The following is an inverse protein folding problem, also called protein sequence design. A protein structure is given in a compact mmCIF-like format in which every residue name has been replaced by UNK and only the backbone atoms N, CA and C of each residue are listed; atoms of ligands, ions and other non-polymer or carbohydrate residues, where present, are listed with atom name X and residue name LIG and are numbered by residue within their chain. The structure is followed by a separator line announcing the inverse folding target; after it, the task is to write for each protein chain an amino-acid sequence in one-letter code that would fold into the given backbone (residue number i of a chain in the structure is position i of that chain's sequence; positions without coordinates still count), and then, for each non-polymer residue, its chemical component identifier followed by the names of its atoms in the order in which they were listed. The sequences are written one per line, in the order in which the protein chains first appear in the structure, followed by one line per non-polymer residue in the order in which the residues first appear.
data_IF_787959209227
#
_entry.id   IF_787959209227
#
_cell.length_a   1.000
_cell.length_b   1.000
_cell.length_c   1.000
_cell.angle_alpha   90.00
_cell.angle_beta   90.00
_cell.angle_gamma   90.00
#
_symmetry.space_group_name_H-M   'P 1'
#
loop_
_entity.id
_entity.type
_entity.pdbx_description
1 polymer ?
#
# COMPACT_ATOMS: atom_id res chain seq x y z
N UNK A 1 -15.41 -55.64 -8.22
CA UNK A 1 -16.20 -55.00 -7.57
C UNK A 1 -15.23 -54.00 -7.95
N UNK A 2 -16.55 -52.76 -7.93
CA UNK A 2 -16.38 -50.97 -7.62
C UNK A 2 -15.94 -50.81 -6.52
N UNK A 3 -14.59 -50.64 -5.85
CA UNK A 3 -13.84 -50.10 -4.93
C UNK A 3 -14.87 -48.76 -5.08
N UNK A 4 -15.44 -48.35 -4.33
CA UNK A 4 -16.12 -46.80 -3.48
C UNK A 4 -15.29 -46.17 -3.48
N UNK A 5 -14.77 -45.00 -3.83
CA UNK A 5 -13.63 -44.22 -3.50
C UNK A 5 -13.93 -43.53 -1.49
N UNK A 6 -12.90 -43.63 -0.80
CA UNK A 6 -13.39 -42.93 0.60
C UNK A 6 -13.43 -42.30 0.13
N UNK A 7 -14.90 -41.81 1.36
CA UNK A 7 -15.77 -40.46 1.62
C UNK A 7 -14.86 -39.81 2.97
N UNK A 8 -14.55 -38.51 3.31
CA UNK A 8 -13.95 -37.87 3.90
C UNK A 8 -15.44 -36.70 4.45
N UNK A 9 -15.08 -35.95 5.57
CA UNK A 9 -15.64 -34.70 6.41
C UNK A 9 -16.92 -34.90 6.66
N UNK A 10 -17.59 -34.36 7.06
CA UNK A 10 -19.17 -34.04 7.36
C UNK A 10 -19.90 -34.10 6.55
N UNK A 11 -19.54 -33.74 4.83
CA UNK A 11 -20.07 -33.45 3.28
C UNK A 11 -20.07 -34.74 2.67
N UNK A 12 -19.41 -35.61 3.35
CA UNK A 12 -19.11 -36.77 3.11
C UNK A 12 -18.90 -37.45 1.34
N UNK A 13 -17.79 -36.13 0.84
CA UNK A 13 -17.05 -36.04 -0.39
C UNK A 13 -15.98 -37.25 -0.50
N UNK A 14 -15.35 -37.39 -2.07
CA UNK A 14 -14.21 -38.05 -2.28
C UNK A 14 -13.17 -36.97 -1.71
N UNK A 15 -12.16 -37.11 -1.63
CA UNK A 15 -10.63 -36.25 -1.53
C UNK A 15 -10.45 -35.68 -2.92
N UNK A 16 -10.31 -34.20 -2.40
CA UNK A 16 -10.02 -33.36 -3.44
C UNK A 16 -8.95 -32.77 -3.25
N UNK A 17 -7.89 -32.76 -4.24
CA UNK A 17 -6.28 -32.28 -3.79
C UNK A 17 -6.41 -30.55 -3.53
N UNK A 18 -7.31 -30.01 -4.22
CA UNK A 18 -7.39 -28.07 -4.58
C UNK A 18 -8.00 -27.88 -3.13
N UNK A 19 -8.72 -28.56 -2.45
CA UNK A 19 -9.16 -27.85 -1.12
C UNK A 19 -8.33 -28.58 0.42
N UNK A 20 -7.90 -27.22 0.89
CA UNK A 20 -7.66 -27.69 2.46
C UNK A 20 -8.40 -28.40 2.85
N UNK A 21 -7.73 -29.35 3.77
CA UNK A 21 -8.03 -30.32 4.70
C UNK A 21 -6.96 -30.34 6.04
N UNK A 22 -8.12 -30.74 7.38
CA UNK A 22 -7.17 -30.61 8.02
C UNK A 22 -7.74 -32.39 9.16
N UNK A 23 -6.71 -33.02 9.42
CA UNK A 23 -6.92 -34.15 10.06
C UNK A 23 -7.42 -34.19 12.12
N UNK A 24 -8.85 -34.61 12.14
CA UNK A 24 -9.38 -34.79 13.90
C UNK A 24 -8.11 -35.99 14.27
N UNK A 25 -7.73 -35.27 15.68
CA UNK A 25 -7.26 -36.16 16.25
C UNK A 25 -7.69 -37.09 17.17
N UNK A 26 -9.24 -37.00 17.43
CA UNK A 26 -9.52 -37.81 18.02
C UNK A 26 -10.63 -38.72 17.28
N UNK A 27 -11.15 -38.82 15.89
CA UNK A 27 -11.64 -39.32 15.15
C UNK A 27 -10.82 -40.18 14.12
N UNK A 28 -9.82 -39.36 13.53
CA UNK A 28 -8.97 -39.46 12.94
C UNK A 28 -9.79 -39.37 11.28
N UNK A 29 -10.66 -38.95 11.09
CA UNK A 29 -10.98 -38.32 9.75
C UNK A 29 -10.52 -37.37 9.07
N UNK A 30 -10.73 -36.86 8.25
CA UNK A 30 -10.43 -35.47 7.72
C UNK A 30 -11.26 -34.50 7.19
N UNK A 31 -11.31 -33.09 7.40
CA UNK A 31 -12.19 -32.29 7.24
C UNK A 31 -11.86 -31.13 6.38
N UNK A 32 -12.73 -30.53 5.40
CA UNK A 32 -12.27 -29.50 4.55
C UNK A 32 -12.40 -27.53 5.19
N UNK A 33 -11.43 -27.35 5.42
CA UNK A 33 -11.17 -26.17 6.49
C UNK A 33 -13.00 -25.19 6.15
N UNK A 34 -12.94 -25.14 4.80
CA UNK A 34 -14.61 -24.17 4.76
C UNK A 34 -15.64 -24.73 5.63
N UNK A 35 -15.82 -26.24 5.85
CA UNK A 35 -16.52 -27.49 6.29
C UNK A 35 -17.13 -27.33 7.81
N UNK A 36 -15.53 -26.75 8.39
CA UNK A 36 -15.44 -26.55 9.87
C UNK A 36 -14.98 -25.59 10.35
N UNK A 37 -14.70 -24.43 9.76
CA UNK A 37 -14.44 -23.09 10.33
C UNK A 37 -12.84 -22.85 10.43
N UNK A 38 -12.21 -23.30 9.79
CA UNK A 38 -10.31 -23.68 9.76
C UNK A 38 -10.33 -23.20 8.45
N UNK A 39 -9.40 -22.27 8.25
CA UNK A 39 -8.36 -21.41 7.36
C UNK A 39 -7.25 -22.21 7.24
N UNK A 40 -7.14 -22.20 6.12
CA UNK A 40 -5.38 -23.31 5.55
C UNK A 40 -4.16 -22.11 6.15
N UNK A 41 -4.43 -21.17 6.86
CA UNK A 41 -3.96 -19.99 7.45
C UNK A 41 -3.48 -20.20 8.95
N UNK A 42 -4.68 -20.76 9.52
CA UNK A 42 -4.58 -21.00 10.73
C UNK A 42 -4.23 -22.37 11.55
N UNK A 43 -4.38 -23.43 10.19
CA UNK A 43 -3.84 -24.95 10.70
C UNK A 43 -2.52 -24.83 11.17
N UNK A 44 -1.35 -24.22 10.73
CA UNK A 44 -0.29 -24.38 11.89
C UNK A 44 -0.22 -24.12 12.75
N UNK A 45 -1.04 -23.30 13.01
CA UNK A 45 -0.94 -22.48 14.79
C UNK A 45 -1.76 -23.59 15.93
N UNK A 46 -2.95 -24.49 15.10
CA UNK A 46 -3.70 -25.32 16.22
C UNK A 46 -2.53 -26.61 16.18
N UNK A 47 -2.56 -27.62 17.72
CA UNK A 47 -1.47 -28.23 17.85
C UNK A 47 -2.60 -29.48 18.23
N UNK A 48 -3.80 -29.69 18.87
CA UNK A 48 -4.24 -30.70 18.36
C UNK A 48 -5.63 -30.04 18.27
N UNK A 49 -6.30 -31.05 17.16
CA UNK A 49 -7.17 -30.11 16.22
C UNK A 49 -8.91 -31.34 16.64
N UNK A 50 -10.11 -30.83 17.09
CA UNK A 50 -11.09 -32.00 17.25
C UNK A 50 -12.31 -31.18 16.59
N UNK A 51 -12.92 -31.85 15.32
CA UNK A 51 -14.03 -31.77 14.55
C UNK A 51 -15.02 -31.06 15.75
N UNK A 52 -16.34 -30.65 14.98
CA UNK A 52 -17.63 -29.99 15.72
C UNK A 52 -18.13 -31.09 16.42
N UNK A 53 -18.20 -32.61 15.87
CA UNK A 53 -18.61 -33.48 16.72
C UNK A 53 -17.71 -34.28 18.31
N UNK A 54 -16.83 -34.24 18.00
CA UNK A 54 -15.48 -34.60 19.20
C UNK A 54 -15.24 -33.57 19.67
N UNK A 55 -15.30 -32.36 19.64
CA UNK A 55 -15.46 -31.43 20.93
C UNK A 55 -16.65 -31.49 21.44
N UNK A 56 -17.72 -32.45 21.63
CA UNK A 56 -18.50 -32.27 22.48
C UNK A 56 -18.11 -33.08 23.39
N UNK A 57 -16.92 -34.52 22.98
CA UNK A 57 -16.43 -35.56 23.82
C UNK A 57 -15.50 -35.30 24.52
N UNK A 58 -14.44 -34.50 23.65
CA UNK A 58 -12.80 -34.41 23.85
C UNK A 58 -12.39 -32.78 23.74
N UNK A 59 -13.59 -32.01 24.26
CA UNK A 59 -13.37 -30.80 24.60
C UNK A 59 -12.66 -29.91 22.84
N UNK A 60 -12.60 -28.42 23.80
CA UNK A 60 -11.95 -28.11 22.21
C UNK A 60 -10.87 -27.80 21.31
N UNK A 61 -10.49 -27.72 20.42
CA UNK A 61 -9.12 -27.95 19.92
C UNK A 61 -8.48 -26.77 20.37
N UNK A 62 -7.31 -27.58 20.91
CA UNK A 62 -6.00 -26.53 21.28
C UNK A 62 -4.87 -25.64 20.38
N UNK A 63 -4.70 -24.57 20.56
CA UNK A 63 -3.27 -23.97 19.60
C UNK A 63 -2.18 -24.93 20.65
N UNK A 64 -1.23 -24.33 19.48
CA UNK A 64 0.44 -24.74 19.77
C UNK A 64 0.68 -23.63 21.33
N UNK A 65 1.12 -24.34 22.27
CA UNK A 65 1.56 -23.14 23.16
C UNK A 65 2.31 -22.18 22.98
N UNK A 66 2.35 -20.88 23.12
CA UNK A 66 3.02 -20.31 22.85
C UNK A 66 4.03 -20.12 24.30
N UNK A 67 5.20 -19.61 23.83
CA UNK A 67 5.87 -20.10 25.01
C UNK A 67 5.88 -18.45 25.61
N UNK A 68 5.66 -18.71 26.80
CA UNK A 68 5.47 -17.58 27.67
C UNK A 68 6.57 -17.68 28.38
N UNK A 69 7.73 -16.57 28.05
CA UNK A 69 8.72 -16.47 28.69
C UNK A 69 8.95 -15.60 30.38
N UNK A 70 8.55 -16.62 31.19
CA UNK A 70 8.65 -16.03 32.02
C UNK A 70 10.01 -17.17 33.10
N UNK A 71 10.99 -16.73 33.61
CA UNK A 71 11.83 -17.40 34.32
C UNK A 71 12.27 -19.00 34.16
N UNK A 72 13.45 -19.07 33.98
CA UNK A 72 14.31 -20.31 34.50
C UNK A 72 14.15 -21.32 33.77
N UNK A 73 15.22 -21.41 33.14
CA UNK A 73 15.81 -22.63 32.38
C UNK A 73 17.10 -22.56 31.98
N UNK A 74 18.33 -23.13 33.01
CA UNK A 74 19.56 -23.04 32.54
C UNK A 74 20.09 -23.72 31.43
N UNK A 75 19.87 -23.79 30.01
CA UNK A 75 20.44 -24.80 29.20
C UNK A 75 20.65 -23.88 27.77
N UNK A 76 21.80 -23.39 27.46
CA UNK A 76 22.11 -23.23 26.16
C UNK A 76 20.91 -23.78 24.63
N UNK A 77 20.43 -22.57 24.32
CA UNK A 77 19.65 -21.95 22.91
C UNK A 77 20.43 -20.99 22.51
N UNK A 78 21.52 -20.79 21.59
CA UNK A 78 22.23 -19.74 20.97
C UNK A 78 21.03 -18.87 19.79
N UNK A 79 20.01 -19.83 19.47
CA UNK A 79 19.03 -19.39 18.14
C UNK A 79 18.56 -18.00 18.73
N UNK A 80 19.25 -16.81 18.78
CA UNK A 80 18.53 -15.43 18.08
C UNK A 80 17.87 -15.24 17.17
N UNK A 81 16.88 -15.51 17.11
CA UNK A 81 16.02 -15.22 15.47
C UNK A 81 16.06 -13.68 15.43
N UNK A 82 16.12 -13.11 14.21
CA UNK A 82 15.93 -12.00 13.76
C UNK A 82 14.70 -11.42 13.68
N UNK A 83 14.15 -10.20 14.24
CA UNK A 83 12.93 -9.88 14.54
C UNK A 83 12.24 -9.33 13.39
N UNK A 84 10.95 -9.86 12.49
CA UNK A 84 10.61 -9.56 11.40
C UNK A 84 9.66 -8.23 11.69
N UNK A 85 9.81 -7.73 10.36
CA UNK A 85 8.93 -6.64 10.44
C UNK A 85 7.67 -6.82 10.44
N UNK A 86 6.52 -5.65 10.84
CA UNK A 86 5.09 -5.98 11.65
C UNK A 86 5.23 -6.66 12.44
N UNK A 87 5.89 -7.50 13.18
CA UNK A 87 6.21 -8.17 14.15
C UNK A 87 5.88 -7.37 15.33
N UNK A 88 4.67 -7.98 16.68
CA UNK A 88 5.04 -6.75 18.08
C UNK A 88 6.40 -6.53 18.53
N UNK A 89 7.30 -6.90 18.14
CA UNK A 89 8.77 -7.00 18.97
C UNK A 89 8.89 -5.59 18.01
N UNK A 90 9.00 -5.97 16.93
CA UNK A 90 9.64 -4.69 15.49
C UNK A 90 8.73 -3.80 16.07
N UNK A 91 7.83 -3.71 16.34
CA UNK A 91 6.77 -2.42 16.29
C UNK A 91 6.97 -1.61 17.71
N UNK A 92 7.52 -2.31 18.38
CA UNK A 92 7.49 -1.81 19.84
C UNK A 92 9.19 -1.03 20.07
N UNK A 93 10.17 -1.72 19.23
CA UNK A 93 11.16 -1.08 18.61
C UNK A 93 11.35 0.10 18.35
N UNK A 94 10.56 -0.05 16.84
CA UNK A 94 10.50 1.05 16.06
C UNK A 94 10.00 2.26 16.46
N UNK A 95 9.19 1.89 17.16
CA UNK A 95 8.48 3.38 18.28
C UNK A 95 9.44 3.78 19.24
N UNK A 96 10.14 3.44 19.43
CA UNK A 96 11.38 3.77 20.51
C UNK A 96 12.93 4.37 19.65
N UNK A 97 12.59 3.88 18.60
CA UNK A 97 13.93 4.80 17.45
C UNK A 97 13.77 5.94 17.37
N UNK A 98 14.63 6.86 16.94
CA UNK A 98 14.79 7.82 16.77
C UNK A 98 15.50 7.92 15.42
N UNK A 99 14.82 9.10 14.83
CA UNK A 99 14.69 9.77 13.19
C UNK A 99 14.71 11.07 13.08
N UNK A 100 15.88 10.90 12.15
CA UNK A 100 15.34 13.03 11.67
C UNK A 100 14.29 13.66 11.34
N UNK A 101 13.96 15.05 11.73
CA UNK A 101 12.60 15.07 11.35
C UNK A 101 12.35 15.65 10.00
N UNK A 102 11.05 15.17 9.53
CA UNK A 102 10.93 15.09 8.04
C UNK A 102 10.57 16.89 7.88
N UNK A 103 10.63 17.48 8.57
CA UNK A 103 11.03 19.25 8.53
C UNK A 103 12.25 19.47 7.72
N UNK A 104 12.85 18.59 7.18
CA UNK A 104 14.23 18.81 6.69
C UNK A 104 14.27 18.83 5.28
N UNK A 105 12.70 18.24 4.83
CA UNK A 105 12.91 17.64 3.60
C UNK A 105 11.20 17.87 3.00
N UNK A 106 10.26 18.31 4.25
CA UNK A 106 9.00 18.26 3.78
C UNK A 106 8.63 19.56 3.56
N UNK A 107 8.46 20.19 2.20
CA UNK A 107 7.63 21.49 1.70
C UNK A 107 6.28 21.36 2.36
N UNK A 108 6.23 22.76 3.26
CA UNK A 108 5.21 23.23 4.19
C UNK A 108 4.24 24.21 3.20
N UNK A 109 2.91 23.56 2.46
CA UNK A 109 2.20 24.49 1.72
C UNK A 109 0.60 24.51 2.02
N UNK A 110 0.14 25.74 1.58
CA UNK A 110 -1.53 26.06 1.81
C UNK A 110 -2.00 25.28 0.49
N UNK A 111 -3.19 25.33 0.36
CA UNK A 111 -4.26 24.47 -0.63
C UNK A 111 -4.12 25.64 -1.57
N UNK A 112 -3.94 26.54 -1.79
CA UNK A 112 -3.61 27.90 -3.13
C UNK A 112 -2.39 27.91 -3.18
N UNK A 113 -1.65 27.78 -2.86
CA UNK A 113 -0.06 27.65 -3.28
C UNK A 113 0.54 26.41 -3.85
N UNK A 114 -0.42 25.30 -3.58
CA UNK A 114 -0.16 24.34 -4.47
C UNK A 114 -0.73 24.31 -5.73
N UNK A 115 -0.22 24.70 -6.15
CA UNK A 115 -0.19 25.03 -7.74
C UNK A 115 0.53 25.03 -9.35
N UNK A 116 0.46 24.62 -10.48
CA UNK A 116 0.76 24.50 -11.75
C UNK A 116 1.95 25.36 -11.49
N UNK A 117 1.49 26.48 -11.55
CA UNK A 117 2.76 27.74 -11.32
C UNK A 117 4.01 27.19 -10.27
N UNK A 118 3.43 26.83 -9.23
CA UNK A 118 4.79 26.40 -8.30
C UNK A 118 5.44 24.94 -8.67
N UNK A 119 4.35 23.99 -9.25
CA UNK A 119 5.62 23.16 -9.49
C UNK A 119 6.58 22.82 -10.66
N UNK A 120 5.87 24.25 -11.20
CA UNK A 120 6.66 24.15 -12.56
C UNK A 120 7.89 25.00 -12.65
N UNK A 121 7.95 26.10 -11.94
CA UNK A 121 9.08 26.78 -10.72
C UNK A 121 10.28 25.97 -9.75
N UNK A 122 8.94 25.62 -9.28
CA UNK A 122 10.21 24.52 -7.98
C UNK A 122 10.35 23.11 -8.34
N UNK A 123 9.68 22.53 -9.30
CA UNK A 123 9.34 20.95 -9.06
C UNK A 123 8.79 20.13 -8.39
N UNK A 124 8.67 19.08 -8.57
CA UNK A 124 7.80 17.99 -7.43
C UNK A 124 8.95 16.94 -7.04
N UNK A 125 9.69 17.59 -6.06
CA UNK A 125 10.58 16.57 -5.81
C UNK A 125 10.98 15.94 -4.68
N UNK A 126 10.60 17.05 -3.53
CA UNK A 126 9.93 16.70 -2.30
C UNK A 126 8.77 16.64 -1.89
N UNK A 127 8.78 15.86 -0.73
CA UNK A 127 7.22 15.71 -0.38
C UNK A 127 6.69 16.99 0.40
N UNK A 128 5.54 16.83 0.03
CA UNK A 128 4.48 18.16 0.09
C UNK A 128 3.51 17.62 1.57
N UNK A 129 3.93 18.59 2.60
CA UNK A 129 2.47 18.56 3.03
C UNK A 129 1.96 19.90 3.75
N UNK A 130 0.29 19.28 3.81
CA UNK A 130 -0.56 20.43 3.81
C UNK A 130 -1.51 20.38 5.01
N UNK A 131 -1.35 21.47 5.41
CA UNK A 131 -2.01 21.10 6.84
C UNK A 131 -3.59 21.57 7.49
N UNK A 132 -3.86 22.05 6.12
CA UNK A 132 -5.50 22.07 6.16
C UNK A 132 -5.74 22.14 4.32
N UNK A 133 -7.32 21.34 4.11
CA UNK A 133 -7.72 20.74 3.13
C UNK A 133 -8.28 21.89 2.56
N UNK A 134 -8.63 22.92 2.95
CA UNK A 134 -8.94 24.11 2.40
C UNK A 134 -8.52 24.70 0.97
N UNK A 135 -8.39 24.83 -0.10
CA UNK A 135 -8.03 25.54 -1.52
C UNK A 135 -7.30 24.29 -2.15
N UNK A 136 -7.36 23.06 -1.88
CA UNK A 136 -6.82 21.61 -2.60
C UNK A 136 -7.68 21.29 -3.72
N UNK A 137 -8.63 21.58 -3.48
CA UNK A 137 -9.92 21.34 -4.70
C UNK A 137 -10.54 19.72 -4.24
N UNK A 138 -10.10 19.14 -3.17
CA UNK A 138 -10.43 18.01 -2.96
C UNK A 138 -11.81 17.68 -2.42
N UNK A 139 -12.41 16.99 -2.19
CA UNK A 139 -13.65 16.42 -1.92
C UNK A 139 -13.69 15.37 -0.81
N UNK A 140 -14.45 15.31 0.23
CA UNK A 140 -14.24 14.28 1.17
C UNK A 140 -15.69 14.07 2.04
N UNK A 141 -15.89 12.70 2.33
CA UNK A 141 -17.04 12.77 3.40
C UNK A 141 -16.85 13.24 4.63
N UNK A 142 -17.71 13.97 5.41
CA UNK A 142 -17.80 14.68 6.38
C UNK A 142 -17.14 14.07 7.73
N UNK A 143 -16.34 14.69 8.63
CA UNK A 143 -15.27 14.21 9.29
C UNK A 143 -16.24 13.22 10.42
N UNK A 144 -17.66 13.05 10.57
CA UNK A 144 -18.14 11.77 10.98
C UNK A 144 -18.44 10.58 10.54
N UNK A 145 -17.90 10.42 9.10
CA UNK A 145 -17.74 9.52 8.22
C UNK A 145 -17.03 8.72 9.01
N UNK A 146 -17.38 7.21 8.98
CA UNK A 146 -16.67 5.78 9.39
C UNK A 146 -16.81 4.53 8.69
N UNK A 147 -16.13 3.61 9.24
CA UNK A 147 -16.12 2.46 8.77
C UNK A 147 -17.64 1.49 8.65
N UNK A 148 -17.90 2.05 9.31
CA UNK A 148 -19.69 1.43 8.95
C UNK A 148 -20.28 2.20 7.63
N UNK A 149 -20.09 3.63 7.23
CA UNK A 149 -20.59 3.61 6.34
C UNK A 149 -19.78 3.43 4.83
N UNK A 150 -18.00 2.93 5.47
CA UNK A 150 -17.61 2.30 4.22
C UNK A 150 -18.25 1.45 3.52
N UNK A 151 -18.65 0.47 4.93
CA UNK A 151 -19.48 -1.17 4.25
C UNK A 151 -20.60 -0.75 3.71
N UNK A 152 -21.40 0.38 3.92
CA UNK A 152 -22.77 0.78 3.52
C UNK A 152 -22.59 1.44 2.00
N UNK A 153 -21.72 2.07 1.71
CA UNK A 153 -21.71 2.06 0.27
C UNK A 153 -20.80 1.50 -0.76
N UNK A 154 -19.95 0.98 -0.34
CA UNK A 154 -19.17 -0.55 -0.97
C UNK A 154 -19.99 -1.62 -0.99
N UNK A 155 -20.25 -2.11 0.03
CA UNK A 155 -21.23 -3.10 0.01
C UNK A 155 -20.76 -4.12 0.74
N UNK A 156 -21.60 -5.15 1.90
CA UNK A 156 -20.95 -6.27 3.05
C UNK A 156 -20.02 -7.19 2.30
N UNK A 157 -20.83 -7.85 1.39
CA UNK A 157 -20.38 -8.75 0.74
C UNK A 157 -18.61 -8.70 -0.42
N UNK A 158 -18.79 -7.22 -0.57
CA UNK A 158 -17.22 -6.80 -1.03
C UNK A 158 -16.16 -7.69 -0.81
N UNK A 159 -15.61 -8.79 -1.74
CA UNK A 159 -14.06 -9.29 -1.16
C UNK A 159 -13.37 -7.88 -1.03
N UNK A 160 -12.69 -8.30 0.11
CA UNK A 160 -10.92 -7.37 0.13
C UNK A 160 -9.78 -7.67 0.40
N UNK A 161 -9.29 -7.44 0.25
CA UNK A 161 -7.72 -7.72 0.23
C UNK A 161 -6.96 -7.15 1.55
N UNK A 162 -6.72 -8.26 3.05
CA UNK A 162 -6.23 -7.71 4.01
C UNK A 162 -4.72 -8.39 4.61
N UNK A 163 -4.48 -7.74 4.82
CA UNK A 163 -2.98 -7.74 5.56
C UNK A 163 -2.43 -8.30 7.02
N UNK A 164 -1.88 -9.60 7.39
CA UNK A 164 -1.72 -9.40 8.82
C UNK A 164 -0.51 -9.05 8.97
N UNK A 165 -0.58 -8.17 9.62
CA UNK A 165 1.15 -7.52 9.59
C UNK A 165 1.71 -8.28 10.40
N UNK A 166 1.98 -8.73 11.26
CA UNK A 166 2.67 -9.61 11.67
C UNK A 166 3.40 -10.08 11.07
N UNK A 167 2.62 -11.25 9.71
CA UNK A 167 3.05 -11.93 8.86
C UNK A 167 4.00 -11.31 7.52
N UNK A 168 3.69 -10.04 7.63
CA UNK A 168 3.59 -9.17 6.10
C UNK A 168 3.28 -10.39 5.04
N UNK A 169 1.99 -10.93 5.22
CA UNK A 169 1.16 -11.15 4.18
C UNK A 169 -0.19 -11.19 4.08
N UNK A 170 -0.54 -11.13 2.98
CA UNK A 170 -2.39 -10.65 2.26
C UNK A 170 -3.31 -12.31 2.28
N UNK A 171 -3.99 -11.79 2.48
CA UNK A 171 -5.54 -12.80 2.57
C UNK A 171 -6.64 -12.25 2.19
N UNK A 172 -8.43 -12.81 1.73
CA UNK A 172 -9.39 -12.04 1.16
C UNK A 172 -9.96 -12.59 1.89
N UNK A 173 -11.04 -11.60 2.80
CA UNK A 173 -12.37 -12.22 3.36
C UNK A 173 -13.83 -10.50 2.71
N UNK A 174 -14.66 -11.04 3.37
CA UNK A 174 -15.76 -9.97 2.93
C UNK A 174 -15.39 -8.82 3.76
N UNK A 175 -15.83 -7.22 3.10
CA UNK A 175 -15.49 -6.37 3.79
C UNK A 175 -16.74 -6.14 4.81
N UNK A 176 -17.47 -6.72 5.42
CA UNK A 176 -18.40 -6.71 6.71
C UNK A 176 -17.44 -7.72 7.23
N UNK A 177 -17.02 -9.14 7.41
CA UNK A 177 -15.91 -9.34 8.71
C UNK A 177 -14.71 -8.77 8.91
N UNK A 178 -14.21 -7.50 7.83
CA UNK A 178 -13.57 -7.05 8.72
C UNK A 178 -14.03 -5.48 9.48
N UNK A 179 -15.33 -5.15 9.22
CA UNK A 179 -15.39 -4.31 9.68
C UNK A 179 -16.07 -4.85 11.38
N UNK A 180 -16.63 -5.90 11.31
CA UNK A 180 -16.69 -6.69 12.68
C UNK A 180 -15.66 -6.68 13.66
N UNK A 181 -14.31 -7.78 13.01
CA UNK A 181 -13.23 -6.97 13.72
C UNK A 181 -12.56 -6.23 13.34
N UNK A 182 -13.21 -4.77 13.01
CA UNK A 182 -12.86 -3.37 13.36
C UNK A 182 -13.44 -3.33 14.39
N UNK A 183 -14.33 -3.32 14.94
CA UNK A 183 -15.50 -2.80 16.07
C UNK A 183 -15.07 -3.85 17.00
N UNK A 184 -14.70 -5.19 16.69
CA UNK A 184 -14.31 -6.47 17.72
C UNK A 184 -13.24 -5.35 19.12
N UNK A 185 -13.82 -5.81 20.59
CA UNK A 185 -13.07 -5.09 21.66
C UNK A 185 -12.39 -5.94 21.70
N UNK A 186 -11.65 -6.96 21.31
CA UNK A 186 -10.33 -8.08 21.37
C UNK A 186 -10.00 -8.19 19.98
N UNK A 187 -9.17 -7.70 19.69
CA UNK A 187 -8.49 -8.02 18.00
C UNK A 187 -7.09 -8.72 18.17
N UNK A 188 -7.97 -10.04 18.04
CA UNK A 188 -6.40 -11.01 18.76
C UNK A 188 -5.00 -10.90 17.37
N UNK A 189 -5.59 -10.56 16.06
CA UNK A 189 -4.51 -10.46 14.72
C UNK A 189 -4.53 -8.63 14.62
N UNK A 190 -3.25 -7.87 14.11
CA UNK A 190 -3.10 -6.60 13.45
C UNK A 190 -3.67 -7.01 11.99
N UNK A 191 -4.98 -6.65 11.81
CA UNK A 191 -5.38 -6.64 10.35
C UNK A 191 -5.65 -5.15 9.50
N UNK A 192 -5.43 -5.49 8.64
CA UNK A 192 -4.93 -4.06 7.59
C UNK A 192 -5.74 -4.00 6.08
N UNK A 193 -6.16 -2.83 5.78
CA UNK A 193 -6.64 -2.46 4.42
C UNK A 193 -6.21 -1.66 4.30
N UNK A 194 -5.64 -1.63 2.39
CA UNK A 194 -4.58 -1.11 2.20
C UNK A 194 -4.98 0.10 0.84
N UNK A 195 -5.70 -1.02 -0.21
CA UNK A 195 -5.73 -1.17 -1.81
C UNK A 195 -7.39 -1.28 -1.81
N UNK A 196 -8.56 -1.06 -0.97
CA UNK A 196 -9.93 -0.61 -1.39
C UNK A 196 -10.08 0.01 -1.87
N UNK A 197 -9.83 -0.31 -3.68
CA UNK A 197 -10.51 0.85 -4.81
C UNK A 197 -12.03 0.91 -4.71
N UNK A 198 -12.45 1.95 -4.77
CA UNK A 198 -13.59 2.64 -4.93
C UNK A 198 -14.64 2.70 -5.75
N UNK A 199 -13.92 3.13 -7.03
CA UNK A 199 -14.22 3.85 -8.09
C UNK A 199 -15.32 3.36 -8.89
N UNK A 200 -15.72 2.06 -8.36
CA UNK A 200 -17.24 1.40 -9.18
C UNK A 200 -18.05 1.52 -8.30
N UNK A 201 -18.23 2.19 -6.81
CA UNK A 201 -18.66 1.93 -5.84
C UNK A 201 -19.53 3.85 -5.57
N UNK A 202 -20.84 3.39 -4.60
CA UNK A 202 -21.25 4.71 -4.26
C UNK A 202 -20.62 5.90 -3.37
N UNK A 203 -19.11 4.79 -3.27
CA UNK A 203 -18.30 6.10 -2.30
C UNK A 203 -17.79 6.76 -3.68
N UNK A 204 -17.38 6.35 -5.04
CA UNK A 204 -16.66 7.35 -5.66
C UNK A 204 -17.33 8.81 -5.99
N UNK A 205 -18.76 9.27 -5.82
CA UNK A 205 -18.83 10.88 -5.75
C UNK A 205 -18.77 11.36 -4.76
N UNK A 206 -18.13 10.52 -3.31
CA UNK A 206 -17.47 11.37 -1.93
C UNK A 206 -16.48 11.79 -2.23
N UNK A 207 -15.49 10.97 -3.14
CA UNK A 207 -13.91 11.69 -2.66
C UNK A 207 -13.67 11.76 -4.21
N UNK A 208 -13.15 13.22 -3.96
CA UNK A 208 -12.64 13.93 -5.47
C UNK A 208 -10.83 13.77 -4.87
N UNK A 209 -9.98 13.21 -5.43
CA UNK A 209 -8.47 13.78 -5.53
C UNK A 209 -8.22 15.29 -5.42
N UNK A 210 -6.96 16.05 -4.69
CA UNK A 210 -6.85 17.39 -5.06
C UNK A 210 -6.19 17.35 -6.47
N UNK A 211 -6.94 18.98 -6.57
CA UNK A 211 -7.18 19.56 -7.98
C UNK A 211 -5.69 19.53 -8.78
N UNK A 212 -4.75 19.66 -8.04
CA UNK A 212 -3.27 19.24 -8.44
C UNK A 212 -2.85 17.85 -9.17
N UNK A 213 -3.70 16.86 -8.51
CA UNK A 213 -3.10 15.83 -8.78
C UNK A 213 -4.09 15.22 -10.38
N UNK A 214 -5.39 16.11 -9.80
CA UNK A 214 -6.25 15.42 -11.26
C UNK A 214 -5.65 16.30 -12.53
N UNK A 215 -4.93 17.28 -12.66
CA UNK A 215 -4.30 18.16 -13.47
C UNK A 215 -3.06 17.23 -13.77
N UNK A 216 -2.07 16.53 -13.19
CA UNK A 216 -1.14 15.94 -13.83
C UNK A 216 -0.88 14.45 -13.94
N UNK A 217 -2.55 14.18 -13.24
CA UNK A 217 -2.55 12.28 -13.91
C UNK A 217 -2.68 12.25 -15.00
N UNK A 218 -1.40 11.21 -15.76
CA UNK A 218 -1.52 10.51 -17.29
C UNK A 218 -3.11 10.10 -17.56
N UNK A 219 -3.30 8.98 -16.10
CA UNK A 219 -4.57 8.61 -16.52
C UNK A 219 -6.00 9.21 -16.42
N UNK A 220 -6.03 10.30 -15.78
CA UNK A 220 -7.16 11.17 -15.85
C UNK A 220 -7.24 12.39 -17.42
N UNK A 221 -5.96 12.42 -17.66
CA UNK A 221 -6.05 13.56 -18.80
C UNK A 221 -5.52 13.05 -20.62
N UNK A 222 -4.98 11.77 -20.56
CA UNK A 222 -4.42 10.96 -21.47
C UNK A 222 -5.09 9.82 -21.80
N UNK A 223 -5.76 8.93 -20.78
CA UNK A 223 -6.70 7.56 -21.31
C UNK A 223 -7.71 7.71 -21.62
N UNK A 224 -8.00 7.45 -23.06
CA UNK A 224 -8.98 7.50 -23.40
C UNK A 224 -10.17 6.60 -23.56
N UNK A 225 -11.81 7.22 -23.83
CA UNK A 225 -12.81 6.45 -23.03
C UNK A 225 -12.88 5.72 -23.94
N UNK A 226 -12.52 5.11 -25.45
CA UNK A 226 -12.38 4.04 -26.53
C UNK A 226 -11.61 3.29 -26.11
N UNK A 227 -10.48 3.37 -24.84
CA UNK A 227 -9.72 2.31 -25.15
C UNK A 227 -10.44 0.78 -24.68
N UNK A 228 -9.33 0.09 -25.74
CA UNK A 228 -9.84 -1.36 -25.62
C UNK A 228 -9.68 -1.88 -23.89
N UNK A 229 -8.45 -1.57 -23.89
CA UNK A 229 -8.03 -1.61 -21.87
C UNK A 229 -8.37 -1.01 -21.09
N UNK A 230 -8.91 -1.64 -19.89
CA UNK A 230 -9.28 -0.99 -18.77
C UNK A 230 -8.67 0.06 -18.60
N UNK A 231 -9.28 1.63 -17.84
CA UNK A 231 -8.62 2.33 -16.73
C UNK A 231 -8.01 2.14 -15.92
N UNK A 232 -6.82 2.55 -15.18
CA UNK A 232 -6.31 1.89 -14.49
C UNK A 232 -6.95 2.89 -13.20
N UNK A 233 -7.54 1.57 -12.13
CA UNK A 233 -7.93 1.85 -11.40
C UNK A 233 -7.08 2.22 -10.07
N UNK A 234 -6.38 3.09 -9.59
CA UNK A 234 -5.19 3.46 -8.59
C UNK A 234 -5.41 4.96 -8.13
N UNK A 235 -6.68 5.75 -8.52
CA UNK A 235 -6.42 7.18 -8.11
C UNK A 235 -7.40 7.18 -6.86
N UNK A 236 -8.44 6.52 -6.16
CA UNK A 236 -8.90 6.37 -5.49
C UNK A 236 -8.66 4.68 -4.51
N UNK A 237 -8.20 5.06 -3.10
CA UNK A 237 -8.12 3.70 -1.87
C UNK A 237 -9.06 4.61 -0.88
N UNK A 238 -9.39 3.83 -0.20
CA UNK A 238 -10.17 4.08 1.19
C UNK A 238 -8.85 3.27 1.63
N UNK A 239 -8.44 3.42 3.20
CA UNK A 239 -7.54 2.77 4.24
C UNK A 239 -7.99 2.55 5.54
N UNK A 240 -8.18 1.32 5.60
CA UNK A 240 -8.74 0.96 7.36
C UNK A 240 -7.90 0.19 7.71
N UNK A 241 -7.11 0.85 8.45
CA UNK A 241 -6.42 0.20 9.56
C UNK A 241 -6.18 0.65 10.79
N UNK A 242 -5.76 -0.52 11.32
CA UNK A 242 -5.50 -0.54 12.88
C UNK A 242 -4.69 0.18 13.60
N UNK A 243 -4.43 0.62 14.93
CA UNK A 243 -3.05 0.39 15.60
C UNK A 243 -2.28 -0.50 15.25
N UNK A 244 -1.06 0.15 15.30
CA UNK A 244 0.34 -0.81 15.14
C UNK A 244 0.22 -1.69 13.68
N UNK A 245 -0.83 -1.35 12.72
CA UNK A 245 -0.54 -1.76 11.49
C UNK A 245 0.50 -1.10 10.57
N UNK A 246 1.43 -2.07 10.02
CA UNK A 246 3.08 -1.56 9.43
C UNK A 246 3.05 -2.21 7.90
N UNK A 247 3.54 -0.81 6.99
CA UNK A 247 3.45 -1.26 5.80
C UNK A 247 5.06 -0.91 5.61
N UNK A 248 5.74 -2.06 5.48
CA UNK A 248 7.56 -2.11 4.80
C UNK A 248 7.99 -1.53 3.70
N UNK A 249 9.11 -0.65 3.51
CA UNK A 249 9.79 -0.27 3.10
C UNK A 249 9.48 -0.58 1.42
N UNK A 250 8.68 0.48 0.45
CA UNK A 250 8.44 0.23 -0.96
C UNK A 250 8.60 1.78 -1.46
N UNK A 251 9.05 1.62 -2.91
CA UNK A 251 8.76 2.51 -3.94
C UNK A 251 7.56 1.70 -4.51
N UNK A 252 6.17 3.06 -4.92
CA UNK A 252 4.79 2.59 -5.51
C UNK A 252 5.18 2.36 -6.60
N UNK A 253 4.26 1.44 -7.06
CA UNK A 253 4.48 0.91 -8.95
C UNK A 253 4.33 1.66 -9.81
N UNK A 254 4.98 1.55 -10.97
CA UNK A 254 5.14 2.92 -12.21
C UNK A 254 5.78 3.79 -11.36
N UNK A 255 6.68 4.01 -10.01
CA UNK A 255 7.20 4.74 -9.56
C UNK A 255 5.96 6.14 -9.92
N UNK A 256 4.75 5.79 -9.01
CA UNK A 256 3.68 6.72 -9.36
C UNK A 256 4.11 8.13 -8.05
N UNK A 257 3.38 8.87 -7.89
CA UNK A 257 3.39 9.88 -7.44
C UNK A 257 1.87 9.46 -6.18
N UNK A 258 1.59 10.00 -4.93
CA UNK A 258 1.12 9.56 -4.20
C UNK A 258 0.75 11.20 -3.42
N UNK A 259 -1.06 10.74 -3.52
CA UNK A 259 -1.69 11.88 -2.40
C UNK A 259 -2.40 10.62 -1.08
N UNK A 260 -1.98 11.66 -0.07
CA UNK A 260 -2.63 10.61 1.02
C UNK A 260 -3.32 12.00 1.84
N UNK A 261 -4.49 11.59 2.23
CA UNK A 261 -5.11 12.13 3.62
C UNK A 261 -5.65 11.56 4.24
N UNK A 262 -5.49 12.55 5.65
CA UNK A 262 -6.27 11.11 6.82
C UNK A 262 -7.27 11.90 7.23
N UNK A 263 -8.70 11.38 6.97
CA UNK A 263 -9.92 11.65 7.87
C UNK A 263 -10.46 11.47 9.12
N UNK A 264 -9.54 10.21 9.52
CA UNK A 264 -9.79 10.08 10.95
C UNK A 264 -8.11 9.21 11.80
N UNK A 265 -8.01 9.57 12.81
CA UNK A 265 -6.38 8.64 13.48
C UNK A 265 -5.04 8.99 12.69
N UNK A 266 -4.18 8.68 12.62
CA UNK A 266 -2.59 9.76 12.45
C UNK A 266 -1.88 8.23 11.66
N UNK A 267 -0.76 8.74 10.76
CA UNK A 267 -0.18 7.27 9.95
C UNK A 267 1.68 8.56 10.39
N UNK A 268 2.32 7.47 10.52
CA UNK A 268 3.25 8.15 10.55
C UNK A 268 4.51 7.59 9.11
N UNK A 269 5.23 7.87 8.41
CA UNK A 269 5.87 7.80 7.14
C UNK A 269 6.97 7.90 7.53
N UNK A 270 8.05 7.05 7.02
CA UNK A 270 9.01 6.76 7.06
C UNK A 270 9.79 7.11 5.78
N UNK A 271 10.30 8.59 5.27
CA UNK A 271 11.13 8.88 4.26
C UNK A 271 11.86 8.74 3.76
N UNK A 272 12.31 8.10 2.58
CA UNK A 272 14.08 7.73 2.33
C UNK A 272 13.82 8.67 0.53
N UNK A 273 14.76 9.68 0.83
CA UNK A 273 15.21 10.03 -0.69
C UNK A 273 15.72 9.33 -1.61
N UNK A 274 14.96 9.38 -2.79
CA UNK A 274 15.67 8.19 -3.83
C UNK A 274 17.02 8.84 -4.73
N UNK A 275 17.74 8.71 -4.07
CA UNK A 275 19.24 9.53 -4.07
C UNK A 275 19.68 8.04 -5.26
N UNK A 276 20.53 7.87 -6.50
CA UNK A 276 20.75 6.73 -6.85
C UNK A 276 21.90 5.78 -5.95
N UNK A 277 22.21 6.18 -5.13
CA UNK A 277 22.55 5.25 -3.76
C UNK A 277 21.50 4.81 -3.33
N UNK A 278 20.91 5.48 -2.71
CA UNK A 278 19.62 4.58 -2.06
C UNK A 278 18.84 3.94 -2.47
N UNK A 279 18.57 3.87 -4.04
CA UNK A 279 17.80 2.98 -5.14
C UNK A 279 18.35 2.14 -5.28
N UNK A 280 20.03 2.17 -5.17
CA UNK A 280 20.99 0.53 -5.36
C UNK A 280 20.71 0.29 -4.06
N UNK A 281 20.91 0.68 -2.62
CA UNK A 281 20.72 0.01 -1.71
C UNK A 281 19.31 -0.55 -1.65
N UNK A 282 18.40 -0.04 -2.26
CA UNK A 282 16.49 -0.73 -2.52
C UNK A 282 16.70 -2.20 -3.07
N UNK A 283 17.40 -1.98 -4.12
CA UNK A 283 17.69 -2.90 -4.83
C UNK A 283 18.18 -4.46 -4.92
N UNK A 284 19.04 -3.94 -3.64
CA UNK A 284 20.13 -5.40 -3.14
C UNK A 284 19.06 -5.14 -2.08
N UNK A 285 18.41 -4.96 -1.23
CA UNK A 285 17.31 -5.11 0.24
C UNK A 285 16.34 -5.55 -0.37
N UNK A 286 15.74 -5.55 -1.27
CA UNK A 286 14.87 -6.15 -1.82
C UNK A 286 14.90 -7.18 -2.20
N UNK A 287 15.41 -7.68 -2.89
CA UNK A 287 15.97 -8.98 -3.60
C UNK A 287 17.02 -9.73 -2.79
N UNK A 288 16.95 -9.46 -1.31
CA UNK A 288 17.36 -10.38 -0.40
C UNK A 288 16.55 -11.40 0.18
N UNK A 289 16.69 -12.59 0.18
CA UNK A 289 15.81 -13.77 0.70
C UNK A 289 15.38 -13.62 1.70
N UNK A 290 16.19 -12.45 2.88
CA UNK A 290 16.14 -12.23 4.30
C UNK A 290 15.72 -10.59 4.55
N UNK A 291 15.06 -9.87 3.47
CA UNK A 291 14.87 -8.57 3.74
C UNK A 291 13.67 -8.02 4.59
N UNK A 292 13.14 -9.18 5.16
CA UNK A 292 11.74 -9.05 6.26
C UNK A 292 12.89 -8.87 7.45
N UNK A 293 13.61 -9.26 7.75
CA UNK A 293 14.22 -9.34 9.33
C UNK A 293 15.43 -8.34 9.06
N UNK A 294 15.31 -7.52 7.60
CA UNK A 294 16.33 -5.94 8.12
C UNK A 294 15.36 -5.03 7.68
N UNK A 295 15.77 -3.68 8.64
CA UNK A 295 15.11 -2.90 8.61
C UNK A 295 15.88 -1.52 7.83
N UNK A 296 15.06 -1.62 6.38
CA UNK A 296 16.26 -0.74 5.36
C UNK A 296 16.56 0.07 5.68
N UNK A 297 15.69 1.12 6.82
CA UNK A 297 16.47 2.58 7.19
C UNK A 297 17.73 2.48 7.92
N UNK A 298 18.39 1.24 8.10
CA UNK A 298 19.30 1.08 9.25
C UNK A 298 20.63 0.75 7.79
N UNK A 299 20.15 0.88 6.35
CA UNK A 299 21.13 1.35 5.09
C UNK A 299 21.45 2.19 4.70
N UNK A 300 20.69 3.19 4.95
CA UNK A 300 20.99 4.92 4.22
C UNK A 300 21.22 5.24 4.99
N UNK A 301 21.51 6.44 4.86
CA UNK A 301 22.26 7.80 5.48
C UNK A 301 21.10 8.61 6.11
N UNK A 302 20.03 8.77 5.80
CA UNK A 302 18.85 9.43 6.62
C UNK A 302 17.93 8.72 5.95
N UNK A 303 16.73 8.97 6.99
CA UNK A 303 15.40 8.18 6.60
C UNK A 303 14.63 8.71 7.62
N UNK A 304 13.87 9.78 6.98
CA UNK A 304 13.11 11.26 8.42
C UNK A 304 11.86 10.86 8.61
N UNK A 305 11.13 11.09 9.64
CA UNK A 305 9.91 10.62 9.90
C UNK A 305 9.31 11.86 9.85
N UNK A 306 7.97 11.52 8.95
CA UNK A 306 6.97 12.56 9.00
C UNK A 306 5.44 11.99 9.51
N UNK A 307 5.04 12.73 10.40
CA UNK A 307 3.76 12.42 10.86
C UNK A 307 2.59 13.28 10.38
N UNK A 308 1.82 12.41 10.03
CA UNK A 308 0.81 12.86 8.76
C UNK A 308 -0.62 12.46 10.21
N UNK A 309 -1.30 13.93 10.67
CA UNK A 309 -2.16 13.83 11.22
C UNK A 309 -3.61 14.19 11.16
N UNK A 310 -4.94 13.74 11.47
CA UNK A 310 -6.45 13.82 11.02
C UNK A 310 -6.14 15.40 10.75
N UNK A 311 -6.62 15.22 9.25
CA UNK A 311 -7.18 16.55 8.08
C UNK A 311 -6.08 16.98 7.40
N UNK A 312 -4.73 16.74 7.38
CA UNK A 312 -3.76 16.83 6.94
C UNK A 312 -3.71 16.21 5.24
N UNK A 313 -3.25 16.59 3.97
CA UNK A 313 -2.67 16.14 3.58
C UNK A 313 -1.50 15.82 2.97
N UNK A 314 -0.61 14.34 2.35
CA UNK A 314 0.52 14.38 2.26
C UNK A 314 0.68 14.18 0.44
N UNK A 315 1.60 14.69 0.00
CA UNK A 315 1.58 14.15 -1.49
C UNK A 315 3.47 13.89 -1.30
N UNK A 316 3.74 12.55 -1.72
CA UNK A 316 4.41 11.86 -2.06
C UNK A 316 5.31 11.65 -3.54
N UNK A 317 6.56 12.55 -4.06
CA UNK A 317 6.58 12.58 -5.20
C UNK A 317 7.47 10.95 -5.83
N UNK A 318 7.25 10.86 -6.90
CA UNK A 318 8.02 9.84 -7.81
C UNK A 318 9.46 9.22 -6.75
N UNK A 319 9.18 7.89 -7.10
CA UNK A 319 10.42 7.28 -6.38
C UNK A 319 10.80 6.79 -5.16
N UNK A 320 10.44 8.09 -4.09
CA UNK A 320 10.31 8.09 -2.70
C UNK A 320 10.53 6.55 -2.32
N UNK A 321 11.35 6.25 -1.46
CA UNK A 321 10.96 5.13 -0.51
C UNK A 321 10.76 5.49 0.41
N UNK A 322 9.29 4.68 1.09
CA UNK A 322 8.25 4.88 2.21
C UNK A 322 8.03 3.77 2.46
N UNK A 323 8.17 3.67 4.29
CA UNK A 323 6.89 2.93 5.12
C UNK A 323 6.00 3.46 5.80
N UNK A 324 5.27 3.14 6.12
CA UNK A 324 4.31 3.49 7.05
C UNK A 324 4.21 2.58 8.49
N UNK A 325 3.39 3.23 9.60
CA UNK A 325 3.22 2.88 10.88
C UNK A 325 2.23 3.72 10.58
N UNK A 326 1.20 2.68 11.63
CA UNK A 326 -0.73 3.20 12.15
C UNK A 326 -0.63 3.67 13.56
N UNK A 327 -0.26 4.52 13.84
CA UNK A 327 0.15 4.60 15.81
C UNK A 327 -1.18 4.42 16.46
N UNK A 328 -2.27 4.77 15.43
CA UNK A 328 -3.82 4.40 16.42
C UNK A 328 -4.77 4.06 15.35
N UNK A 329 -5.99 3.56 15.30
CA UNK A 329 -7.39 3.68 14.47
C UNK A 329 -6.96 4.54 13.87
N UNK A 330 -7.24 4.29 12.72
CA UNK A 330 -6.80 5.04 11.30
C UNK A 330 -8.05 5.02 9.89
N UNK A 331 -8.47 5.83 9.62
CA UNK A 331 -9.15 5.76 8.66
C UNK A 331 -8.67 7.07 7.44
N UNK A 332 -8.42 6.49 6.25
CA UNK A 332 -7.35 7.67 5.20
C UNK A 332 -8.37 7.36 3.33
N UNK A 333 -7.38 8.37 3.32
CA UNK A 333 -7.83 8.03 1.63
C UNK A 333 -6.80 8.48 1.08
N UNK A 334 -6.25 7.92 -0.19
CA UNK A 334 -5.22 7.99 -0.70
C UNK A 334 -5.50 7.84 -2.51
N UNK A 335 -4.73 7.73 -3.29
CA UNK A 335 -4.68 7.69 -4.86
C UNK A 335 -2.88 7.80 -5.65
N UNK A 336 -2.74 7.15 -6.72
CA UNK A 336 -1.70 6.72 -7.08
C UNK A 336 -1.63 7.99 -8.53
N UNK A 337 -0.75 8.30 -8.89
CA UNK A 337 -0.88 9.51 -10.30
C UNK A 337 0.83 9.06 -10.67
N UNK A 338 0.68 9.08 -12.31
CA UNK A 338 2.27 9.45 -13.04
C UNK A 338 1.64 10.63 -13.48
N UNK A 339 3.04 11.73 -14.16
CA UNK A 339 2.70 12.98 -14.57
C UNK A 339 3.84 13.14 -15.29
N UNK A 340 4.19 14.03 -15.98
CA UNK A 340 4.79 14.70 -16.73
C UNK A 340 6.75 15.39 -16.12
N UNK A 341 6.44 15.65 -14.66
CA UNK A 341 7.35 16.45 -14.00
C UNK A 341 8.63 15.31 -13.59
N UNK A 342 8.29 14.17 -13.49
CA UNK A 342 8.97 13.42 -13.30
C UNK A 342 9.31 11.43 -14.26
N UNK A 343 8.98 11.47 -15.37
CA UNK A 343 9.49 10.68 -16.43
C UNK A 343 10.15 9.66 -16.20
N UNK A 344 11.41 10.28 -16.08
CA UNK A 344 12.77 9.55 -15.53
C UNK A 344 12.70 8.80 -14.66
N UNK A 345 12.31 9.52 -13.59
CA UNK A 345 12.28 8.77 -12.09
C UNK A 345 11.10 7.39 -12.26
N UNK A 346 9.84 7.56 -12.95
CA UNK A 346 9.01 6.80 -13.47
C UNK A 346 9.25 5.21 -14.04
N UNK A 347 10.19 5.39 -14.98
CA UNK A 347 10.76 4.77 -15.94
C UNK A 347 11.88 4.04 -15.56
N UNK A 348 12.59 4.75 -14.58
CA UNK A 348 13.62 3.95 -13.33
C UNK A 348 12.84 2.93 -12.29
N UNK A 349 11.87 3.47 -11.73
CA UNK A 349 11.10 2.79 -10.65
C UNK A 349 10.44 1.25 -11.24
N UNK A 350 9.70 1.73 -12.79
CA UNK A 350 9.18 0.50 -13.37
C UNK A 350 10.21 -0.35 -13.81
N UNK A 351 11.06 -0.34 -14.15
CA UNK A 351 12.32 -1.02 -14.71
C UNK A 351 13.43 -2.32 -13.44
N UNK A 352 13.06 -1.18 -12.41
CA UNK A 352 13.13 -1.98 -10.97
C UNK A 352 11.93 -2.74 -9.98
N UNK A 353 10.82 -2.40 -11.15
CA UNK A 353 9.82 -3.27 -10.09
C UNK A 353 9.73 -4.48 -11.19
N UNK A 354 9.65 -4.32 -12.05
CA UNK A 354 9.77 -5.03 -13.89
C UNK A 354 10.80 -6.37 -13.23
N UNK A 355 12.44 -5.64 -13.05
CA UNK A 355 13.18 -7.08 -12.47
C UNK A 355 13.12 -7.84 -11.28
N UNK A 356 12.63 -6.74 -10.18
CA UNK A 356 12.94 -8.00 -8.77
C UNK A 356 11.19 -8.48 -8.90
N UNK A 357 10.47 -8.45 -10.08
CA UNK A 357 8.93 -8.91 -9.92
C UNK A 357 8.13 -8.63 -8.80
N UNK A 358 8.22 -7.38 -8.04
CA UNK A 358 7.47 -6.90 -7.19
C UNK A 358 5.95 -7.44 -6.96
N UNK A 359 5.63 -8.40 -5.96
CA UNK A 359 4.32 -8.42 -6.07
C UNK A 359 3.81 -7.55 -4.80
N UNK A 360 2.52 -6.76 -5.24
CA UNK A 360 2.05 -5.96 -4.32
C UNK A 360 0.03 -6.00 -3.80
N UNK A 361 -0.28 -5.36 -3.40
CA UNK A 361 -1.97 -5.16 -3.50
C UNK A 361 -1.94 -3.63 -4.10
N UNK A 362 -1.28 -3.10 -4.74
CA UNK A 362 -1.30 -1.88 -5.62
C UNK A 362 -0.42 -1.46 -6.73
N UNK A 363 -0.65 -2.63 -7.51
CA UNK A 363 0.28 -2.56 -8.73
C UNK A 363 -0.41 -1.39 -9.94
N UNK A 364 0.52 -0.77 -10.48
CA UNK A 364 0.20 0.23 -11.84
C UNK A 364 -0.38 -0.77 -12.85
N UNK A 365 -1.48 -1.23 -13.23
CA UNK A 365 -2.35 -1.82 -14.58
C UNK A 365 -1.95 -0.88 -15.55
N UNK A 366 -1.49 -1.81 -16.67
CA UNK A 366 -1.52 -1.54 -18.16
C UNK A 366 -0.47 0.38 -18.08
N UNK A 367 0.35 0.02 -17.43
CA UNK A 367 1.47 1.29 -17.09
C UNK A 367 2.40 1.73 -18.31
N UNK A 368 2.80 0.55 -19.28
CA UNK A 368 3.31 1.11 -20.42
C UNK A 368 2.26 1.35 -21.72
N UNK A 369 0.83 1.13 -21.85
CA UNK A 369 -0.05 1.61 -22.15
C UNK A 369 -0.23 3.34 -22.18
N UNK A 370 -0.61 3.89 -20.51
CA UNK A 370 -0.51 4.92 -20.34
C UNK A 370 0.89 5.67 -20.68
N UNK A 371 1.72 5.31 -20.82
CA UNK A 371 3.25 5.64 -21.60
C UNK A 371 3.04 6.37 -22.72
N UNK A 372 1.89 4.97 -23.72
CA UNK A 372 1.68 5.50 -24.89
C UNK A 372 0.60 6.31 -25.59
N UNK A 373 -0.11 6.30 -24.45
CA UNK A 373 -0.87 7.50 -24.32
C UNK A 373 -0.50 8.99 -24.68
N UNK A 374 0.37 8.73 -23.66
CA UNK A 374 0.43 10.42 -23.26
C UNK A 374 2.00 10.59 -24.15
N UNK A 375 2.84 9.60 -24.85
CA UNK A 375 3.67 9.68 -25.85
C UNK A 375 3.25 10.67 -27.35
N UNK A 376 1.83 9.79 -27.54
CA UNK A 376 1.07 10.43 -28.53
C UNK A 376 0.62 11.68 -28.27
N UNK A 377 -0.10 11.81 -27.27
CA UNK A 377 -0.54 13.64 -27.04
C UNK A 377 0.92 14.13 -27.57
N UNK A 378 1.80 13.72 -26.64
CA UNK A 378 2.77 14.98 -26.95
C UNK A 378 3.10 15.33 -28.59
N UNK A 379 3.26 13.82 -29.10
CA UNK A 379 3.94 13.93 -30.52
C UNK A 379 2.81 14.74 -31.53
N UNK A 380 1.83 14.74 -31.15
CA UNK A 380 0.31 15.80 -31.62
C UNK A 380 0.50 16.91 -30.95
N UNK A 381 0.74 17.27 -30.15
CA UNK A 381 1.07 18.85 -29.56
C UNK A 381 2.42 19.33 -30.13
N UNK A 382 3.46 18.29 -29.90
CA UNK A 382 4.71 19.04 -30.54
C UNK A 382 4.85 19.49 -32.65
N UNK A 383 3.82 18.77 -32.99
CA UNK A 383 2.99 18.70 -34.82
C UNK A 383 2.29 20.06 -34.78
N UNK A 384 1.66 20.50 -33.79
CA UNK A 384 0.94 21.58 -33.69
C UNK A 384 1.89 23.01 -33.27
N UNK A 385 2.40 23.00 -32.71
CA UNK A 385 3.08 23.78 -32.18
C UNK A 385 4.22 24.38 -33.35
N UNK A 386 4.63 23.55 -34.22
CA UNK A 386 5.40 23.77 -35.53
C UNK A 386 4.84 24.26 -36.32
N UNK A 387 3.16 24.55 -36.37
CA UNK A 387 2.28 24.81 -37.67
C UNK A 387 1.65 26.09 -37.38
N UNK A 388 2.39 27.15 -36.33
CA UNK A 388 2.09 28.07 -35.97
C UNK A 388 3.05 28.99 -36.78
N UNK A 389 3.15 30.40 -37.52
CA UNK A 389 3.77 31.11 -38.14
C UNK A 389 4.93 32.04 -37.46
N UNK A 390 6.15 31.99 -37.94
CA UNK A 390 7.01 32.38 -37.43
C UNK A 390 7.18 33.93 -37.17
N UNK A 391 5.94 34.79 -36.66
CA UNK A 391 5.75 36.28 -37.26
C UNK A 391 5.91 36.53 -35.39
N UNK A 392 5.95 36.28 -34.08
CA UNK A 392 5.71 35.96 -33.45
C UNK A 392 6.56 35.57 -32.20
N UNK A 393 7.62 34.87 -32.54
CA UNK A 393 8.96 34.48 -31.12
C UNK A 393 9.88 35.44 -30.61
N UNK A 394 9.09 36.30 -29.82
CA UNK A 394 10.12 36.95 -29.26
C UNK A 394 11.22 35.83 -28.20
N UNK A 395 12.43 35.97 -29.04
CA UNK A 395 13.56 34.93 -28.86
C UNK A 395 13.90 35.10 -27.22
N UNK A 396 13.64 34.71 -26.26
CA UNK A 396 13.43 34.90 -25.14
C UNK A 396 13.36 34.07 -24.09
N UNK A 397 12.55 32.70 -24.50
CA UNK A 397 12.34 31.05 -24.34
C UNK A 397 12.11 30.13 -25.17
N UNK A 398 13.56 29.39 -25.07
CA UNK A 398 13.73 28.15 -25.33
C UNK A 398 13.13 26.57 -24.93
N UNK A 399 12.50 26.14 -25.70
CA UNK A 399 11.88 25.04 -25.46
C UNK A 399 12.58 23.97 -24.68
N UNK A 400 13.74 24.02 -24.88
CA UNK A 400 14.71 22.74 -24.14
C UNK A 400 14.21 22.93 -22.53
N UNK A 401 13.78 23.42 -22.18
CA UNK A 401 13.94 23.09 -20.63
C UNK A 401 13.05 22.09 -20.18
N UNK A 402 12.23 21.40 -20.79
CA UNK A 402 10.90 20.94 -20.07
C UNK A 402 11.47 19.60 -20.44
N UNK A 403 12.75 18.95 -20.67
CA UNK A 403 13.39 17.37 -20.57
C UNK A 403 14.59 17.37 -20.33
N UNK A 404 15.26 18.39 -19.88
CA UNK A 404 16.59 18.14 -19.38
C UNK A 404 17.07 19.51 -18.23
N UNK A 405 16.76 18.53 -16.85
CA UNK A 405 17.45 19.36 -15.83
C UNK A 405 18.35 19.56 -14.85
N UNK A 406 19.64 20.01 -16.71
CA UNK A 406 20.42 20.51 -16.11
C UNK A 406 20.40 22.10 -15.62
N UNK A 407 21.20 22.74 -14.48
CA UNK A 407 21.07 23.90 -14.02
C UNK A 407 22.45 24.12 -14.71
N UNK A 408 22.85 24.69 -15.86
CA UNK A 408 24.18 25.90 -15.86
C UNK A 408 24.55 27.16 -15.41
N UNK A 409 25.18 26.99 -14.21
CA UNK A 409 26.34 27.39 -13.78
C UNK A 409 27.34 28.70 -14.42
N UNK A 410 27.01 29.45 -15.05
CA UNK A 410 28.21 30.51 -16.25
C UNK A 410 28.79 30.93 -14.82
N UNK A 411 29.87 30.60 -14.85
CA UNK A 411 31.18 30.68 -14.20
C UNK A 411 32.46 29.94 -14.76
N UNK A 412 33.14 30.10 -15.73
CA UNK A 412 34.32 29.92 -15.88
C UNK A 412 34.54 29.96 -17.74
#
# INVERSE_FOLDING_TARGET
MATVPPVYCICRLPYDVTQFMIECDACKDWFHGSCVGVDEDDAPDIDIYHCPNCEKTDGKSTLKKKKNWNKQDTGQSTDIKAVQNGSQVFIKELRSRTFPSAEDVVVKLTGPQLSMDYLEENGFNEPILVLKKEGLGMSLPAPTFYISDVENNVGPDVGVDVVDVPKQTDSKMKLKEFVDYYYSTNRKKVLNVINLEFSDTRMDGMVESPAIVRRLSWVQNYWPDDALLGKPKVTKYCLICVKDSYTDFHIECGGASVWYHVLKGEKIFFLIKPTSANLSLYDRWRSSSNHSEMFFADQVDKCYKCTLKQGQTLLIPSGWINAILTPVDCLAFSGHFVHNLSVEMQMRAYEVERRLKVKTLTPFPNFETACWYVGRHYLERFKGERSLPAQLMDRSASPAVLLCGCSHNPAC
#
